data_IF_882019045707
#
_entry.id   IF_882019045707
#
_cell.length_a   1.000
_cell.length_b   1.000
_cell.length_c   1.000
_cell.angle_alpha   90.00
_cell.angle_beta   90.00
_cell.angle_gamma   90.00
#
_symmetry.space_group_name_H-M   'P 1'
#
loop_
_entity.id
_entity.type
_entity.pdbx_description
1 polymer ?
#
# COMPACT_ATOMS: atom_id res chain seq x y z
N UNK A 1 65.67 -1.27 -11.89
CA UNK A 1 64.41 -2.54 -11.71
C UNK A 1 63.75 -2.33 -10.17
N UNK A 2 63.89 -1.96 -9.10
CA UNK A 2 63.75 -2.28 -8.00
C UNK A 2 62.19 -1.62 -7.67
N UNK A 3 61.92 -0.31 -8.52
CA UNK A 3 60.98 0.95 -8.77
C UNK A 3 59.43 1.03 -9.16
N UNK A 4 59.83 -0.62 -10.10
CA UNK A 4 58.87 -0.67 -11.40
C UNK A 4 57.77 -1.78 -10.24
N UNK A 5 58.64 -2.21 -9.54
CA UNK A 5 57.66 -3.49 -8.43
C UNK A 5 57.03 -2.99 -7.53
N UNK A 6 57.44 -1.92 -6.89
CA UNK A 6 56.17 -1.29 -6.17
C UNK A 6 55.50 -0.33 -6.47
N UNK A 7 55.30 0.19 -7.57
CA UNK A 7 54.06 0.76 -8.28
C UNK A 7 52.81 0.03 -8.52
N UNK A 8 53.34 -1.56 -9.10
CA UNK A 8 52.62 -2.61 -9.27
C UNK A 8 51.64 -3.58 -7.93
N UNK A 9 52.59 -3.07 -6.92
CA UNK A 9 51.82 -3.41 -5.58
C UNK A 9 50.69 -2.84 -5.09
N UNK A 10 50.70 -1.38 -5.60
CA UNK A 10 50.34 -0.52 -4.84
C UNK A 10 48.62 -0.05 -5.87
N UNK A 11 49.00 -0.92 -7.10
CA UNK A 11 48.17 -0.62 -7.95
C UNK A 11 46.97 -1.61 -7.79
N UNK A 12 47.16 -2.99 -7.28
CA UNK A 12 46.37 -4.05 -7.13
C UNK A 12 46.10 -3.66 -5.70
N UNK A 13 46.29 -3.15 -4.66
CA UNK A 13 45.98 -2.88 -3.34
C UNK A 13 44.27 -1.49 -3.92
N UNK A 14 44.59 -1.04 -4.68
CA UNK A 14 43.40 0.14 -5.09
C UNK A 14 42.17 -0.97 -5.59
N UNK A 15 42.44 -1.75 -6.31
CA UNK A 15 41.34 -2.54 -6.87
C UNK A 15 41.03 -3.72 -5.91
N UNK A 16 41.54 -4.34 -4.98
CA UNK A 16 41.12 -5.44 -3.96
C UNK A 16 39.90 -4.25 -3.08
N UNK A 17 40.21 -2.93 -2.59
CA UNK A 17 39.53 -2.70 -1.74
C UNK A 17 38.34 -2.12 -2.74
N UNK A 18 38.34 -1.47 -3.54
CA UNK A 18 37.00 -1.31 -4.57
C UNK A 18 36.13 -2.42 -4.77
N UNK A 19 36.00 -3.83 -4.50
CA UNK A 19 35.49 -4.79 -5.47
C UNK A 19 35.07 -5.64 -4.26
N UNK A 20 35.37 -5.23 -2.71
CA UNK A 20 34.77 -5.97 -2.00
C UNK A 20 33.86 -4.60 -1.27
N UNK A 21 32.65 -5.47 -1.61
CA UNK A 21 31.20 -4.97 -1.09
C UNK A 21 31.77 -5.12 0.41
N UNK A 22 31.36 -4.57 1.36
CA UNK A 22 31.64 -4.52 2.93
C UNK A 22 30.27 -6.07 3.03
N UNK A 23 31.17 -6.70 4.37
CA UNK A 23 30.21 -7.81 4.39
C UNK A 23 28.82 -7.73 5.05
N UNK A 24 27.73 -8.00 4.11
CA UNK A 24 26.22 -7.55 4.42
C UNK A 24 26.05 -7.44 5.56
N UNK A 25 25.43 -5.89 5.98
CA UNK A 25 24.68 -5.55 6.60
C UNK A 25 23.07 -6.31 6.10
N UNK A 26 22.48 -7.23 6.64
CA UNK A 26 21.58 -7.99 6.50
C UNK A 26 20.77 -7.27 6.00
N UNK A 27 20.49 -7.78 4.50
CA UNK A 27 19.49 -6.90 3.72
C UNK A 27 18.22 -7.42 4.08
N UNK A 28 17.72 -5.99 4.79
CA UNK A 28 16.51 -6.15 4.70
C UNK A 28 15.37 -6.03 3.86
N UNK A 29 14.53 -7.79 4.13
CA UNK A 29 13.84 -7.63 2.35
C UNK A 29 12.34 -7.95 3.00
N UNK A 30 11.43 -7.20 3.07
CA UNK A 30 10.18 -7.14 3.42
C UNK A 30 9.09 -6.35 2.50
N UNK A 31 7.52 -7.11 2.81
CA UNK A 31 6.37 -6.42 1.55
C UNK A 31 5.66 -5.83 2.48
N UNK A 32 5.41 -4.20 2.73
CA UNK A 32 5.00 -3.56 3.61
C UNK A 32 3.85 -2.91 2.75
N UNK A 33 2.77 -2.96 3.18
CA UNK A 33 1.53 -2.37 2.91
C UNK A 33 0.92 -1.43 3.72
N UNK A 34 0.65 0.10 3.31
CA UNK A 34 0.20 1.34 4.18
C UNK A 34 -1.85 1.54 3.41
N UNK A 35 -2.54 1.28 4.13
CA UNK A 35 -3.65 1.27 4.15
C UNK A 35 -4.32 2.46 4.59
N UNK A 36 -5.74 3.06 4.14
CA UNK A 36 -6.33 4.08 4.59
C UNK A 36 -7.36 4.85 3.79
N UNK A 37 -8.61 5.13 3.91
CA UNK A 37 -9.07 6.19 3.53
C UNK A 37 -8.76 6.69 2.37
N UNK A 38 -9.64 7.15 1.27
CA UNK A 38 -9.96 8.52 0.57
C UNK A 38 -9.76 9.90 1.66
N UNK A 39 -8.83 10.62 1.02
CA UNK A 39 -8.66 11.80 2.05
C UNK A 39 -7.32 11.72 3.14
N UNK A 40 -7.65 10.66 3.61
CA UNK A 40 -6.45 10.38 5.10
C UNK A 40 -5.61 10.69 5.22
N UNK A 41 -4.51 11.32 3.98
CA UNK A 41 -3.34 11.99 3.95
C UNK A 41 -2.46 11.11 3.99
N UNK A 42 -2.87 9.92 3.49
CA UNK A 42 -1.96 8.43 3.25
C UNK A 42 -0.81 8.87 2.46
N UNK A 43 -1.01 9.32 1.02
CA UNK A 43 -0.33 9.92 -0.08
C UNK A 43 1.21 10.27 1.20
N UNK A 44 1.19 11.60 1.99
CA UNK A 44 2.15 11.83 2.50
C UNK A 44 2.60 11.53 3.58
N UNK A 45 2.20 10.23 3.89
CA UNK A 45 2.92 8.89 5.21
C UNK A 45 3.39 8.31 4.04
N UNK A 46 2.84 7.80 2.84
CA UNK A 46 3.70 6.92 1.75
C UNK A 46 5.30 7.64 1.24
N UNK A 47 4.82 8.76 1.05
CA UNK A 47 6.38 9.80 0.48
C UNK A 47 7.22 9.45 1.60
N UNK A 48 6.38 9.83 3.09
CA UNK A 48 7.78 9.54 4.21
C UNK A 48 8.15 8.20 4.29
N UNK A 49 7.58 7.06 4.48
CA UNK A 49 8.11 5.64 4.56
C UNK A 49 8.65 5.25 3.72
N UNK A 50 8.52 5.77 1.91
CA UNK A 50 9.07 5.29 0.97
C UNK A 50 10.86 6.26 1.09
N UNK A 51 10.76 7.42 1.51
CA UNK A 51 12.35 8.01 2.06
C UNK A 51 12.74 7.37 3.38
N UNK A 52 12.09 7.02 4.12
CA UNK A 52 12.68 6.10 5.36
C UNK A 52 13.41 4.56 4.87
N UNK A 53 12.27 3.90 4.31
CA UNK A 53 12.60 2.69 3.10
C UNK A 53 13.87 2.33 2.54
N UNK A 54 13.95 3.57 1.88
CA UNK A 54 15.09 3.45 0.55
C UNK A 54 16.52 3.59 1.43
N UNK A 55 16.85 4.31 2.59
CA UNK A 55 17.47 4.15 3.30
C UNK A 55 18.11 3.23 3.72
N UNK A 56 17.05 2.15 4.44
CA UNK A 56 17.70 0.84 4.75
C UNK A 56 17.26 -0.28 4.20
N UNK A 57 17.11 -0.13 3.23
CA UNK A 57 16.54 -1.19 2.31
C UNK A 57 17.34 -0.83 0.97
N UNK A 58 18.32 -2.04 0.35
CA UNK A 58 19.31 -1.17 -0.69
C UNK A 58 18.38 -1.47 -1.96
N UNK A 59 17.33 -2.31 -1.99
CA UNK A 59 16.57 -2.20 -3.76
C UNK A 59 15.04 -2.26 -2.76
N UNK A 60 14.56 -0.90 -2.96
CA UNK A 60 12.66 -0.40 -2.79
C UNK A 60 12.00 -0.51 -4.04
N UNK A 61 11.30 -1.66 -3.85
CA UNK A 61 10.37 -1.34 -5.13
C UNK A 61 8.68 -0.77 -4.54
N UNK A 62 8.64 0.24 -5.12
CA UNK A 62 7.14 0.82 -4.94
C UNK A 62 5.97 0.68 -5.85
N UNK A 63 4.96 0.43 -5.79
CA UNK A 63 3.52 0.09 -6.53
C UNK A 63 2.47 0.86 -5.49
N UNK A 64 1.63 1.53 -6.45
CA UNK A 64 0.32 2.29 -5.84
C UNK A 64 -0.66 1.20 -6.30
N UNK A 65 -1.96 0.87 -5.72
CA UNK A 65 -3.15 0.18 -6.20
C UNK A 65 -4.24 1.19 -5.96
N UNK A 66 -5.10 0.96 -7.17
CA UNK A 66 -5.19 0.41 -8.24
C UNK A 66 -3.94 1.58 -9.46
N UNK A 67 -3.35 0.50 -10.48
CA UNK A 67 -2.21 1.25 -11.35
C UNK A 67 -2.96 1.05 -12.62
N UNK A 68 -3.44 2.80 -12.71
CA UNK A 68 -4.46 3.07 -13.16
C UNK A 68 -3.84 3.21 -15.12
N UNK A 69 -1.96 2.90 -15.27
CA UNK A 69 -1.87 2.52 -16.48
C UNK A 69 -1.30 1.14 -16.95
N UNK A 70 -2.19 -0.06 -15.88
CA UNK A 70 -1.92 -1.00 -16.42
C UNK A 70 -2.80 -1.71 -17.51
N UNK A 71 -2.32 -2.42 -18.07
CA UNK A 71 -3.15 -2.63 -19.85
C UNK A 71 -4.32 -3.58 -19.29
N UNK A 72 -5.69 -2.98 -19.90
CA UNK A 72 -7.22 -3.86 -19.84
C UNK A 72 -7.72 -3.27 -18.37
N UNK A 73 -7.48 -3.86 -17.20
CA UNK A 73 -7.89 -2.88 -15.45
C UNK A 73 -7.52 -1.79 -15.47
N UNK A 74 -6.96 -0.90 -15.57
CA UNK A 74 -6.28 0.18 -15.16
C UNK A 74 -7.71 1.47 -16.23
N UNK A 75 -7.95 0.70 -17.57
CA UNK A 75 -8.79 1.75 -18.16
C UNK A 75 -10.32 1.42 -17.38
N UNK A 76 -10.13 0.01 -17.15
CA UNK A 76 -11.90 -0.53 -16.90
C UNK A 76 -11.85 0.14 -15.29
N UNK A 77 -10.90 0.10 -14.44
CA UNK A 77 -11.04 0.44 -13.05
C UNK A 77 -11.12 2.31 -13.29
N UNK A 78 -10.75 2.88 -13.58
CA UNK A 78 -10.64 3.92 -13.89
C UNK A 78 -12.07 4.65 -14.64
N UNK A 79 -12.79 3.64 -15.66
CA UNK A 79 -13.72 4.13 -15.86
C UNK A 79 -14.68 3.76 -14.75
N UNK A 80 -14.63 2.82 -13.99
CA UNK A 80 -15.37 2.08 -12.78
C UNK A 80 -15.85 3.66 -11.66
N UNK A 81 -14.51 3.98 -11.64
CA UNK A 81 -14.78 5.03 -10.65
C UNK A 81 -15.29 6.65 -10.88
N UNK A 82 -14.70 6.80 -12.26
CA UNK A 82 -15.62 7.81 -13.10
C UNK A 82 -17.11 7.57 -12.52
N UNK A 83 -17.46 6.36 -12.63
CA UNK A 83 -19.18 6.32 -13.18
C UNK A 83 -19.57 5.93 -14.20
N UNK A 84 -18.92 5.31 -14.97
CA UNK A 84 -19.26 5.39 -16.70
C UNK A 84 -19.99 3.85 -16.55
N UNK A 85 -20.22 3.01 -15.53
CA UNK A 85 -20.61 1.67 -15.40
C UNK A 85 -21.89 2.20 -14.64
N UNK A 86 -22.23 2.84 -14.05
CA UNK A 86 -23.53 3.89 -13.26
C UNK A 86 -23.16 3.91 -11.94
N UNK A 87 -23.79 4.38 -10.84
CA UNK A 87 -23.45 4.23 -9.63
C UNK A 87 -22.77 3.14 -8.90
N UNK A 88 -21.83 3.55 -7.36
CA UNK A 88 -21.11 2.52 -6.83
C UNK A 88 -22.02 1.14 -6.41
N UNK A 89 -23.39 1.50 -6.35
CA UNK A 89 -24.81 0.42 -6.21
C UNK A 89 -24.63 -0.65 -7.41
N UNK A 90 -24.65 0.19 -9.01
CA UNK A 90 -24.73 -0.59 -9.82
C UNK A 90 -23.91 -2.00 -10.38
N UNK A 91 -22.86 -1.63 -9.65
CA UNK A 91 -22.35 -2.79 -10.06
C UNK A 91 -21.91 -3.92 -8.91
N UNK A 92 -22.29 -5.33 -9.01
CA UNK A 92 -22.03 -5.82 -8.35
C UNK A 92 -20.55 -5.98 -7.63
N UNK A 93 -20.45 -6.14 -6.48
CA UNK A 93 -18.79 -5.77 -5.69
C UNK A 93 -18.47 -6.90 -5.40
N UNK A 94 -18.71 -8.15 -5.91
CA UNK A 94 -17.67 -9.50 -6.29
C UNK A 94 -17.05 -9.02 -7.84
N UNK A 95 -17.85 -8.32 -8.73
CA UNK A 95 -17.56 -8.03 -10.20
C UNK A 95 -16.69 -6.81 -10.10
N UNK A 96 -16.45 -5.93 -8.68
CA UNK A 96 -15.54 -4.97 -8.82
C UNK A 96 -14.74 -5.50 -8.10
N UNK A 97 -14.61 -6.50 -7.52
CA UNK A 97 -13.17 -6.97 -5.91
C UNK A 97 -12.66 -7.85 -7.31
N UNK A 98 -13.11 -8.93 -8.21
CA UNK A 98 -12.35 -9.53 -9.32
C UNK A 98 -11.50 -8.64 -10.37
N UNK A 99 -11.95 -7.10 -10.78
CA UNK A 99 -11.54 -6.20 -11.37
C UNK A 99 -10.06 -5.33 -11.04
N UNK A 100 -10.35 -5.36 -9.29
CA UNK A 100 -9.20 -4.82 -8.54
C UNK A 100 -8.29 -5.90 -8.35
N UNK A 101 -9.18 -7.23 -8.25
CA UNK A 101 -7.69 -8.32 -7.82
C UNK A 101 -6.88 -8.60 -8.49
N UNK A 102 -7.50 -8.59 -10.26
CA UNK A 102 -6.74 -8.60 -11.88
C UNK A 102 -5.47 -7.61 -11.55
N UNK A 103 -6.08 -6.52 -11.05
CA UNK A 103 -4.64 -5.50 -11.69
C UNK A 103 -3.37 -6.18 -10.82
N UNK A 104 -3.79 -6.42 -8.83
CA UNK A 104 -2.73 -6.72 -8.60
C UNK A 104 -2.42 -8.27 -9.14
N UNK A 105 -2.76 -9.54 -9.35
CA UNK A 105 -2.04 -10.84 -10.22
C UNK A 105 -1.60 -10.15 -11.43
N UNK A 106 -1.67 -9.10 -11.95
CA UNK A 106 -0.49 -8.76 -13.53
C UNK A 106 0.26 -8.06 -12.27
N UNK A 107 0.31 -8.02 -11.40
CA UNK A 107 1.70 -7.06 -10.80
C UNK A 107 2.69 -8.18 -10.23
N UNK A 108 1.82 -9.76 -9.46
CA UNK A 108 2.34 -10.21 -8.77
C UNK A 108 3.80 -10.75 -9.43
N UNK A 109 4.16 -10.93 -10.71
CA UNK A 109 5.39 -11.59 -10.90
C UNK A 109 6.53 -11.07 -10.36
N UNK A 110 6.49 -9.22 -10.79
CA UNK A 110 7.22 -8.54 -10.56
C UNK A 110 7.44 -8.24 -8.86
N UNK A 111 6.30 -8.39 -8.00
CA UNK A 111 6.87 -7.97 -6.79
C UNK A 111 7.48 -9.81 -6.16
N UNK A 112 7.11 -10.65 -6.70
CA UNK A 112 7.79 -11.89 -5.97
C UNK A 112 9.13 -11.79 -6.53
N UNK A 113 9.51 -11.25 -7.91
CA UNK A 113 10.89 -11.18 -8.57
C UNK A 113 11.18 -10.68 -7.49
N UNK A 114 10.94 -9.34 -6.90
CA UNK A 114 11.84 -8.18 -6.70
C UNK A 114 12.00 -8.72 -4.79
N UNK A 115 11.44 -9.51 -4.14
CA UNK A 115 11.73 -9.97 -2.98
C UNK A 115 12.54 -11.58 -2.97
N UNK A 116 12.34 -12.28 -4.22
CA UNK A 116 13.42 -13.14 -4.77
C UNK A 116 14.93 -12.84 -4.29
N UNK A 117 14.88 -11.58 -5.22
CA UNK A 117 16.61 -10.93 -5.76
C UNK A 117 16.79 -10.29 -4.44
N UNK A 118 16.17 -10.40 -3.23
CA UNK A 118 16.31 -9.67 -1.69
C UNK A 118 16.30 -8.21 -1.75
N UNK A 119 15.05 -7.54 -2.63
CA UNK A 119 14.49 -6.37 -2.26
C UNK A 119 13.37 -6.16 -1.75
N UNK A 120 12.88 -4.90 -1.41
CA UNK A 120 11.85 -4.77 -0.74
C UNK A 120 10.69 -4.56 -1.12
N UNK A 121 9.64 -4.62 -1.01
CA UNK A 121 7.96 -4.00 -2.13
C UNK A 121 7.35 -3.24 -0.62
N UNK A 122 6.72 -2.00 -0.80
CA UNK A 122 6.10 -0.95 -0.42
C UNK A 122 4.78 -0.81 -1.04
N UNK A 123 3.78 -1.11 -0.81
CA UNK A 123 2.49 -1.12 -1.55
C UNK A 123 1.33 0.10 -0.61
N UNK A 124 1.40 0.98 -1.74
CA UNK A 124 -0.26 2.24 -1.32
C UNK A 124 -1.36 0.97 -1.55
N UNK A 125 -2.38 0.34 -0.50
CA UNK A 125 -3.22 -0.08 -0.71
C UNK A 125 -2.86 -1.19 -1.57
N UNK A 126 -3.79 -2.78 -0.91
CA UNK A 126 -3.52 -3.94 -1.34
C UNK A 126 -4.44 -4.85 -1.31
N UNK A 127 -5.13 -6.10 -0.95
CA UNK A 127 -6.20 -6.58 -0.73
C UNK A 127 -7.32 -6.45 0.56
N UNK A 128 -6.80 -5.41 1.63
CA UNK A 128 -7.38 -4.84 2.51
C UNK A 128 -8.22 -4.03 2.15
N UNK A 129 -7.88 -3.00 1.12
CA UNK A 129 -8.69 -2.24 0.37
C UNK A 129 -9.66 -2.98 -0.36
N UNK A 130 -9.75 -3.61 -0.93
CA UNK A 130 -10.70 -4.41 -2.13
C UNK A 130 -11.79 -4.77 -0.88
N UNK A 131 -11.31 -5.37 0.15
CA UNK A 131 -12.34 -6.12 1.24
C UNK A 131 -12.86 -4.75 1.97
N UNK A 132 -12.17 -4.06 2.31
CA UNK A 132 -13.22 -2.57 2.98
C UNK A 132 -14.06 -2.04 2.21
N UNK A 133 -13.59 -1.47 0.99
CA UNK A 133 -14.22 -0.98 0.12
C UNK A 133 -15.54 -2.05 -0.97
N UNK A 134 -15.64 -3.12 -0.79
CA UNK A 134 -16.39 -4.20 -1.80
C UNK A 134 -17.52 -4.43 -0.42
N UNK A 135 -16.86 -4.94 0.66
CA UNK A 135 -18.03 -4.95 1.80
C UNK A 135 -18.31 -4.25 2.63
N UNK A 136 -17.70 -2.61 2.19
CA UNK A 136 -18.94 -1.45 2.57
C UNK A 136 -20.17 -1.46 1.32
N UNK A 137 -20.33 -1.91 0.58
CA UNK A 137 -21.54 -2.17 0.03
C UNK A 137 -22.93 -3.07 0.27
N UNK A 138 -22.42 -4.04 1.09
CA UNK A 138 -23.31 -4.99 1.25
C UNK A 138 -24.00 -4.21 2.87
N UNK A 139 -25.28 -5.03 3.60
CA UNK A 139 -25.65 -4.53 4.63
C UNK A 139 -25.91 -6.03 5.10
N UNK A 140 -26.33 -7.35 4.24
CA UNK A 140 -26.23 -8.40 4.92
C UNK A 140 -24.48 -9.07 5.68
N UNK A 141 -24.37 -9.15 7.05
CA UNK A 141 -23.05 -9.70 7.78
C UNK A 141 -22.83 -10.76 6.90
N UNK A 142 -23.77 -11.88 6.76
CA UNK A 142 -22.99 -13.34 6.34
C UNK A 142 -22.91 -13.20 4.24
N UNK A 143 -22.76 -11.62 4.09
CA UNK A 143 -22.58 -11.85 2.45
C UNK A 143 -21.39 -11.12 2.52
N UNK A 144 -21.19 -10.11 3.73
CA UNK A 144 -19.84 -9.37 3.92
C UNK A 144 -18.98 -10.81 4.33
N UNK A 145 -19.15 -11.13 4.79
CA UNK A 145 -18.34 -12.19 5.25
C UNK A 145 -17.54 -13.16 4.20
N UNK A 146 -18.69 -13.64 3.30
CA UNK A 146 -18.52 -14.44 2.39
C UNK A 146 -17.36 -13.91 1.32
N UNK A 147 -17.90 -12.47 1.18
CA UNK A 147 -17.38 -11.87 -0.10
C UNK A 147 -15.49 -11.73 0.38
N UNK A 148 -15.62 -11.16 1.92
CA UNK A 148 -14.23 -11.63 2.27
C UNK A 148 -13.40 -12.44 2.18
N UNK A 149 -14.20 -13.59 2.39
CA UNK A 149 -13.45 -15.13 2.36
C UNK A 149 -13.22 -15.20 1.16
N UNK A 150 -14.34 -14.64 0.02
CA UNK A 150 -13.92 -15.12 -1.14
C UNK A 150 -12.65 -14.27 -2.06
N UNK A 151 -12.81 -13.03 -1.87
CA UNK A 151 -11.76 -12.01 -2.08
C UNK A 151 -10.07 -12.75 -0.99
N UNK A 152 -10.45 -13.48 -0.73
CA UNK A 152 -8.49 -13.74 0.18
C UNK A 152 -8.38 -14.89 -0.44
N UNK A 153 -9.43 -15.83 -0.70
CA UNK A 153 -9.44 -17.31 -0.94
C UNK A 153 -8.71 -17.34 -2.73
N UNK A 154 -9.10 -15.83 -3.61
CA UNK A 154 -8.87 -15.28 -4.72
C UNK A 154 -7.85 -14.80 -4.35
N UNK A 155 -7.53 -13.66 -4.35
CA UNK A 155 -6.01 -13.29 -4.16
C UNK A 155 -5.23 -13.74 -3.63
N UNK A 156 -4.90 -14.45 -2.23
CA UNK A 156 -3.92 -15.22 -1.95
C UNK A 156 -3.58 -16.68 -2.27
N UNK A 157 -4.57 -17.04 -2.62
CA UNK A 157 -4.71 -18.56 -3.04
C UNK A 157 -4.63 -18.81 -4.41
N UNK A 158 -5.96 -18.59 -5.55
CA UNK A 158 -5.59 -18.51 -6.60
C UNK A 158 -4.70 -18.04 -7.49
N UNK A 159 -4.96 -16.34 -7.24
CA UNK A 159 -3.48 -15.63 -7.81
C UNK A 159 -2.45 -15.77 -7.16
N UNK A 160 -2.16 -16.34 -6.11
CA UNK A 160 -0.72 -16.46 -5.38
C UNK A 160 0.03 -15.05 -4.94
N UNK A 161 -1.05 -14.10 -4.77
CA UNK A 161 -0.70 -12.78 -4.68
C UNK A 161 0.25 -13.07 -3.23
N UNK A 162 1.62 -12.32 -3.34
CA UNK A 162 2.59 -12.56 -1.92
C UNK A 162 2.09 -11.91 -0.74
N UNK A 163 1.93 -12.75 0.33
CA UNK A 163 1.33 -12.01 1.97
C UNK A 163 2.48 -10.48 2.44
N UNK A 164 1.81 -9.86 2.81
CA UNK A 164 2.59 -8.84 3.03
C UNK A 164 3.29 -8.92 4.57
N UNK A 165 4.24 -8.57 4.91
CA UNK A 165 5.28 -9.09 6.38
C UNK A 165 4.82 -8.02 7.20
N UNK A 166 4.13 -7.09 6.54
CA UNK A 166 3.56 -6.04 7.48
C UNK A 166 2.26 -5.39 6.55
N UNK A 167 0.84 -5.12 7.22
CA UNK A 167 -0.11 -4.47 6.70
C UNK A 167 -0.64 -3.38 8.08
N UNK A 168 -0.16 -2.27 7.36
CA UNK A 168 -0.41 -0.82 8.72
C UNK A 168 -1.42 -0.27 7.73
N UNK A 169 -2.82 -0.48 8.44
CA UNK A 169 -4.47 0.84 8.56
C UNK A 169 -3.67 2.21 9.24
N UNK A 170 -4.09 3.37 8.34
CA UNK A 170 -3.92 4.53 9.38
C UNK A 170 -5.38 4.71 9.39
N UNK A 171 -6.02 5.16 10.64
CA UNK A 171 -7.31 4.92 11.28
C UNK A 171 -7.24 6.58 11.55
N UNK A 172 -7.82 7.44 10.43
CA UNK A 172 -7.83 8.76 10.96
C UNK A 172 -9.21 8.64 11.39
N UNK A 173 -9.26 10.36 11.86
CA UNK A 173 -10.59 10.47 12.29
C UNK A 173 -11.55 10.76 10.69
N UNK A 174 -13.49 10.19 11.52
CA UNK A 174 -13.87 10.57 10.12
C UNK A 174 -13.81 12.25 9.58
N UNK A 175 -13.53 13.15 10.83
CA UNK A 175 -14.14 14.51 10.21
C UNK A 175 -13.33 15.00 9.75
N UNK A 176 -11.85 14.68 9.76
CA UNK A 176 -10.43 15.00 8.43
C UNK A 176 -11.06 14.53 7.28
N UNK A 177 -11.51 13.27 7.46
CA UNK A 177 -11.74 12.85 6.08
C UNK A 177 -12.94 13.48 5.52
N UNK A 178 -13.66 14.10 6.25
CA UNK A 178 -14.78 14.93 5.56
C UNK A 178 -14.54 16.09 5.02
N UNK A 179 -13.68 16.65 5.84
CA UNK A 179 -13.43 18.26 5.30
C UNK A 179 -12.10 17.98 4.09
N UNK A 180 -11.77 16.87 4.32
CA UNK A 180 -10.79 16.38 2.61
C UNK A 180 -11.45 16.28 1.62
N UNK A 181 -12.55 15.34 1.80
CA UNK A 181 -13.26 15.25 0.44
C UNK A 181 -13.87 16.77 0.14
N UNK A 182 -14.44 17.32 1.42
CA UNK A 182 -15.17 18.52 0.75
C UNK A 182 -14.70 19.68 -0.12
N UNK A 183 -13.05 19.65 0.42
CA UNK A 183 -12.05 20.40 -0.53
C UNK A 183 -12.09 19.66 -1.83
N UNK A 184 -12.19 20.71 -2.86
CA UNK A 184 -12.08 20.36 -4.53
C UNK A 184 -10.39 19.93 -4.63
N UNK A 185 -10.04 18.61 -4.69
CA UNK A 185 -8.92 17.90 -4.98
C UNK A 185 -8.18 17.94 -6.21
N UNK A 186 -7.11 18.20 -6.37
CA UNK A 186 -6.01 18.71 -7.64
C UNK A 186 -5.08 17.79 -7.37
N UNK A 187 -4.65 17.04 -8.51
CA UNK A 187 -3.24 16.46 -8.45
C UNK A 187 -3.09 15.91 -9.32
N UNK A 188 -2.03 15.03 -9.79
CA UNK A 188 -1.82 14.39 -11.01
C UNK A 188 -1.99 12.93 -10.52
N UNK A 189 -2.35 12.44 -9.35
CA UNK A 189 -2.57 10.71 -8.73
C UNK A 189 -4.28 11.32 -9.00
N UNK A 190 -5.02 12.48 -9.36
CA UNK A 190 -6.58 11.62 -9.97
C UNK A 190 -6.48 12.51 -11.35
N UNK A 191 -5.65 12.14 -12.61
CA UNK A 191 -5.73 12.40 -13.67
C UNK A 191 -6.69 11.40 -14.51
N UNK A 192 -6.70 9.91 -14.12
CA UNK A 192 -7.74 9.11 -14.34
C UNK A 192 -9.37 9.39 -14.12
N UNK A 193 -9.60 10.78 -13.48
CA UNK A 193 -10.71 10.70 -13.60
C UNK A 193 -11.36 11.93 -14.49
N UNK A 194 -10.57 12.43 -15.53
CA UNK A 194 -10.83 13.10 -16.48
C UNK A 194 -11.61 14.40 -16.22
N UNK A 195 -11.25 14.89 -15.26
CA UNK A 195 -12.36 15.35 -14.06
C UNK A 195 -13.44 15.35 -13.99
N UNK A 196 -14.26 14.10 -13.81
CA UNK A 196 -15.11 13.40 -13.47
C UNK A 196 -14.71 13.48 -11.12
N UNK A 197 -15.88 13.18 -10.58
CA UNK A 197 -15.64 12.81 -9.39
C UNK A 197 -15.34 11.12 -8.85
N UNK A 198 -14.71 10.95 -8.51
CA UNK A 198 -14.75 9.86 -7.84
C UNK A 198 -15.82 9.37 -7.24
N UNK A 199 -16.37 8.11 -7.52
CA UNK A 199 -17.71 7.81 -6.95
C UNK A 199 -17.34 7.25 -5.46
N UNK A 200 -16.40 6.25 -5.39
CA UNK A 200 -15.98 6.18 -3.77
C UNK A 200 -16.11 7.16 -2.90
N UNK A 201 -15.33 8.17 -3.08
CA UNK A 201 -15.32 9.70 -2.43
C UNK A 201 -16.10 10.62 -2.25
N UNK A 202 -17.36 10.35 -3.43
CA UNK A 202 -18.52 11.37 -3.06
C UNK A 202 -19.40 10.99 -2.18
N UNK A 203 -19.85 10.41 -1.15
CA UNK A 203 -20.09 9.80 -0.39
C UNK A 203 -19.71 9.65 1.01
N UNK A 204 -19.79 10.25 1.92
CA UNK A 204 -19.02 10.30 3.44
C UNK A 204 -19.47 8.99 4.15
N UNK A 205 -20.68 8.88 3.84
CA UNK A 205 -21.37 7.64 4.80
C UNK A 205 -20.85 6.08 4.12
N UNK A 206 -20.71 6.25 3.14
CA UNK A 206 -19.82 5.17 2.65
C UNK A 206 -18.23 4.80 2.56
N UNK A 207 -17.82 6.37 3.28
CA UNK A 207 -16.27 6.19 3.79
C UNK A 207 -16.63 5.81 5.13
N UNK A 208 -17.47 6.19 5.77
CA UNK A 208 -17.60 5.46 7.49
C UNK A 208 -17.75 3.91 7.14
N UNK A 209 -17.97 3.36 6.27
CA UNK A 209 -18.62 2.04 5.99
C UNK A 209 -17.32 1.19 5.86
N UNK A 210 -16.40 1.94 4.83
CA UNK A 210 -15.54 1.46 4.60
C UNK A 210 -14.13 1.79 5.88
N UNK A 211 -14.21 2.44 6.76
CA UNK A 211 -13.57 2.60 7.50
C UNK A 211 -14.00 1.51 9.02
N UNK A 212 -15.41 1.43 9.00
CA UNK A 212 -15.41 0.49 9.75
C UNK A 212 -15.41 -1.20 9.66
N UNK A 213 -15.30 -1.35 8.10
CA UNK A 213 -14.53 -2.37 7.57
C UNK A 213 -13.06 -2.63 8.22
N UNK A 214 -11.97 -1.78 7.62
CA UNK A 214 -11.36 -1.74 8.17
C UNK A 214 -10.58 -1.94 9.12
N UNK A 215 -11.47 -1.50 10.00
CA UNK A 215 -11.62 -2.00 11.66
C UNK A 215 -11.73 -2.96 12.21
N UNK A 216 -12.55 -3.55 11.46
CA UNK A 216 -13.10 -5.18 11.68
C UNK A 216 -11.81 -6.06 11.26
N UNK A 217 -11.31 -5.21 9.88
CA UNK A 217 -10.40 -6.74 9.84
C UNK A 217 -9.10 -6.50 10.30
N UNK A 218 -9.06 -5.16 11.02
CA UNK A 218 -7.80 -5.10 12.32
C UNK A 218 -7.89 -6.13 13.50
N UNK A 219 -8.98 -6.37 13.98
CA UNK A 219 -9.86 -6.99 15.24
C UNK A 219 -9.58 -8.44 14.44
N UNK A 220 -9.91 -9.03 13.34
CA UNK A 220 -9.87 -10.14 12.79
C UNK A 220 -8.05 -10.64 12.74
N UNK A 221 -7.42 -9.66 12.46
CA UNK A 221 -5.82 -10.07 11.72
C UNK A 221 -5.10 -9.53 12.33
N UNK A 222 -4.33 -10.34 13.33
CA UNK A 222 -3.22 -9.56 13.76
C UNK A 222 -2.08 -9.05 13.14
N UNK A 223 -1.65 -9.66 11.83
CA UNK A 223 -1.09 -9.20 11.17
C UNK A 223 -1.45 -7.61 10.31
N UNK A 224 -3.02 -7.32 10.76
CA UNK A 224 -3.01 -6.16 9.94
C UNK A 224 -3.24 -4.57 11.10
N UNK A 225 -2.24 -4.01 11.31
CA UNK A 225 -1.55 -2.68 12.65
C UNK A 225 -2.63 -1.75 12.44
N UNK A 226 -3.20 -1.50 13.38
CA UNK A 226 -4.38 -0.54 13.24
C UNK A 226 -3.49 1.03 14.07
N UNK A 227 -3.60 1.89 13.27
CA UNK A 227 -2.72 3.11 13.65
C UNK A 227 -4.03 3.96 14.38
N UNK A 228 -3.85 4.70 15.21
CA UNK A 228 -4.50 5.20 15.42
C UNK A 228 -4.15 7.01 15.11
N UNK A 229 -4.20 7.56 14.49
CA UNK A 229 -4.13 9.37 13.61
C UNK A 229 -4.41 9.85 14.47
N UNK A 230 -5.58 9.99 15.61
CA UNK A 230 -5.60 10.79 16.30
C UNK A 230 -5.16 11.31 17.63
N UNK A 231 -5.23 12.52 18.10
CA UNK A 231 -4.94 12.68 19.60
C UNK A 231 -6.04 12.63 20.70
N UNK A 232 -5.71 12.85 21.73
CA UNK A 232 -6.12 12.64 23.17
C UNK A 232 -8.13 13.49 23.16
N UNK A 233 -7.65 14.59 21.90
CA UNK A 233 -9.52 15.31 21.55
C UNK A 233 -9.82 14.63 20.56
N UNK A 234 -9.12 13.78 20.12
CA UNK A 234 -9.93 13.28 18.78
C UNK A 234 -9.76 13.88 17.41
N UNK A 235 -8.76 14.63 17.66
CA UNK A 235 -8.40 15.63 16.53
C UNK A 235 -7.25 14.69 15.83
N UNK A 236 -7.06 15.11 14.29
CA UNK A 236 -5.82 14.49 13.32
C UNK A 236 -4.49 15.28 13.71
N UNK A 237 -3.37 13.96 13.87
CA UNK A 237 -2.64 14.16 14.61
C UNK A 237 -1.60 15.02 12.99
N UNK A 238 -0.41 15.33 13.28
CA UNK A 238 0.33 16.41 12.41
C UNK A 238 1.02 14.68 11.47
N UNK A 239 1.26 14.97 10.44
CA UNK A 239 2.26 14.13 9.61
C UNK A 239 3.41 13.60 9.96
N UNK A 240 4.13 14.53 10.63
CA UNK A 240 5.28 13.80 11.58
C UNK A 240 5.05 12.69 13.08
N UNK A 241 3.84 13.32 13.64
CA UNK A 241 3.48 12.44 14.54
C UNK A 241 2.94 11.18 14.15
N UNK A 242 1.66 11.08 13.05
CA UNK A 242 1.62 9.87 12.43
C UNK A 242 2.65 8.74 11.73
N UNK A 243 3.58 9.70 11.45
CA UNK A 243 4.91 8.93 11.00
C UNK A 243 5.50 8.39 11.44
N UNK A 244 5.90 8.78 13.20
CA UNK A 244 6.65 8.44 14.08
C UNK A 244 6.23 6.98 14.86
N UNK A 245 4.64 6.71 14.43
CA UNK A 245 3.64 5.87 14.95
C UNK A 245 4.29 4.96 14.05
N UNK A 246 4.16 4.84 12.72
CA UNK A 246 4.21 4.11 11.32
C UNK A 246 5.63 3.40 11.47
N UNK A 247 6.92 4.60 11.48
CA UNK A 247 8.15 3.60 11.92
C UNK A 247 8.41 2.96 13.28
N UNK A 248 7.95 3.53 14.15
CA UNK A 248 8.13 2.18 15.09
C UNK A 248 7.80 0.78 14.94
N UNK A 249 6.50 1.10 13.91
CA UNK A 249 5.97 -0.43 13.72
C UNK A 249 6.51 -1.23 12.83
N UNK A 250 7.74 -0.32 11.68
CA UNK A 250 8.17 -0.76 10.95
C UNK A 250 9.68 -1.57 11.50
N UNK A 251 10.20 -0.07 12.84
CA UNK A 251 11.46 -0.70 13.23
C UNK A 251 11.15 -1.60 14.25
N UNK A 252 9.99 -2.09 14.99
CA UNK A 252 9.85 -2.95 15.83
C UNK A 252 9.61 -4.59 15.49
N UNK A 253 9.64 -4.39 13.77
CA UNK A 253 9.12 -5.57 12.84
C UNK A 253 10.51 -6.07 12.62
N UNK A 254 11.14 -5.09 12.19
CA UNK A 254 12.83 -5.60 11.76
C UNK A 254 13.63 -5.83 12.84
N UNK A 255 13.38 -5.18 14.21
CA UNK A 255 14.16 -5.85 15.42
C UNK A 255 14.29 -7.39 16.11
N UNK A 256 12.07 -7.94 15.45
CA UNK A 256 12.02 -9.02 15.77
C UNK A 256 12.50 -10.34 14.49
N UNK A 257 13.03 -9.41 13.73
CA UNK A 257 14.07 -10.66 12.73
C UNK A 257 15.22 -10.96 12.55
#
# INVERSE_FOLDING_TARGET
>A
NKNRQKLNIFANWKKFWFTSKPPSEKSIVMLVVLEGLDGSGKSTQVKKLKAYLERICPELEYIHFPRYDAPVYGDLISRFLRGDFGSNEAVHPQLVALLFAEDRHGAAPQMKKTLAEGGSVLLDRYVYSNIAYQCAKLHDPTEKENLRKWIMDTEYGDFGLPKPDLNIFLDVPITFVESRLESARTGSDREYLHGSQDIHEADIEFQKQVRAIYRQQADLDPDFIRIDCSDEFGEMLPPDGIFAKVKKVIDEHIEAK
#
